data_IF_495099437459
#
_entry.id   IF_495099437459
#
_cell.length_a   1.000
_cell.length_b   1.000
_cell.length_c   1.000
_cell.angle_alpha   90.00
_cell.angle_beta   90.00
_cell.angle_gamma   90.00
#
_symmetry.space_group_name_H-M   'P 1'
#
loop_
_entity.id
_entity.type
_entity.pdbx_description
1 polymer ?
#
# COMPACT_ATOMS: atom_id res chain seq x y z
N UNK A 1 9.31 11.30 10.39
CA UNK A 1 7.84 11.63 10.53
C UNK A 1 7.51 10.61 11.53
N UNK A 2 8.18 9.97 12.40
CA UNK A 2 7.56 9.20 13.10
C UNK A 2 7.26 9.68 14.47
N UNK A 3 8.14 10.58 14.70
CA UNK A 3 7.85 11.59 16.21
C UNK A 3 7.37 13.13 16.13
N UNK A 4 6.50 13.45 14.78
CA UNK A 4 6.10 14.71 14.58
C UNK A 4 4.57 14.50 15.11
N UNK A 5 4.47 15.88 15.95
CA UNK A 5 3.41 16.32 16.99
C UNK A 5 2.52 16.61 16.49
N UNK A 6 2.10 16.48 15.25
CA UNK A 6 1.23 16.67 14.49
C UNK A 6 0.84 16.31 12.88
N UNK A 7 -0.50 16.52 12.71
CA UNK A 7 -1.10 15.39 11.58
C UNK A 7 -0.47 15.49 10.51
N UNK A 8 -0.36 14.63 9.34
CA UNK A 8 0.37 14.04 8.59
C UNK A 8 -0.23 13.53 7.73
N UNK A 9 -0.58 14.32 6.24
CA UNK A 9 -1.56 13.55 5.16
C UNK A 9 -0.11 13.43 4.28
N UNK A 10 -0.02 11.91 3.23
CA UNK A 10 0.58 11.92 2.52
C UNK A 10 -0.13 11.19 0.82
N UNK A 11 0.03 11.97 0.09
CA UNK A 11 -0.58 11.09 -1.19
C UNK A 11 0.47 10.62 -1.88
N UNK A 12 0.33 9.31 -2.66
CA UNK A 12 1.18 9.18 -3.72
C UNK A 12 0.82 9.68 -5.08
N UNK A 13 1.24 10.30 -5.99
CA UNK A 13 0.73 10.16 -7.53
C UNK A 13 1.51 10.18 -8.36
N UNK A 14 1.37 9.02 -9.09
CA UNK A 14 2.31 8.64 -10.09
C UNK A 14 3.57 7.29 -9.49
N UNK A 15 4.68 7.59 -9.47
CA UNK A 15 5.78 6.86 -8.72
C UNK A 15 6.40 7.08 -7.75
N UNK A 16 5.74 6.55 -6.10
CA UNK A 16 6.26 6.71 -5.06
C UNK A 16 7.58 5.88 -4.41
N UNK A 17 8.79 5.57 -5.15
CA UNK A 17 9.80 4.67 -5.29
C UNK A 17 10.57 4.99 -3.64
N UNK A 18 10.83 3.78 -3.25
CA UNK A 18 12.29 3.45 -2.33
C UNK A 18 12.37 3.75 -1.03
N UNK A 19 13.14 4.35 0.01
CA UNK A 19 12.88 4.44 1.11
C UNK A 19 12.70 6.05 1.64
N UNK A 20 12.56 7.06 0.96
CA UNK A 20 12.47 7.89 0.77
C UNK A 20 10.46 8.26 0.40
N UNK A 21 10.70 7.61 -0.53
CA UNK A 21 8.68 7.74 -0.47
C UNK A 21 8.37 6.74 0.79
N UNK A 22 9.15 5.36 1.43
CA UNK A 22 8.50 5.26 2.58
C UNK A 22 8.73 6.36 3.68
N UNK A 23 9.68 6.65 4.06
CA UNK A 23 9.65 7.87 4.98
C UNK A 23 8.43 8.85 5.29
N UNK A 24 8.41 9.34 3.61
CA UNK A 24 7.16 10.01 3.50
C UNK A 24 5.94 9.55 3.71
N UNK A 25 5.64 8.05 3.44
CA UNK A 25 4.36 7.25 3.75
C UNK A 25 4.07 6.85 4.79
N UNK A 26 5.28 7.04 6.10
CA UNK A 26 5.26 6.58 7.66
C UNK A 26 3.85 8.15 8.02
N UNK A 27 3.13 8.44 6.96
CA UNK A 27 2.45 9.57 7.76
C UNK A 27 0.99 8.80 8.72
N UNK A 28 -0.02 9.96 8.59
CA UNK A 28 -0.86 9.30 10.05
C UNK A 28 -1.84 8.76 8.68
N UNK A 29 -2.04 9.20 7.45
CA UNK A 29 -2.94 9.20 6.44
C UNK A 29 -2.20 8.75 5.31
N UNK A 30 -2.03 8.10 4.82
CA UNK A 30 -1.78 7.80 3.56
C UNK A 30 -2.37 7.49 2.51
N UNK A 31 -2.51 7.96 1.04
CA UNK A 31 -3.44 7.79 -0.05
C UNK A 31 -2.73 7.89 -1.09
N UNK A 32 -3.59 6.95 -2.31
CA UNK A 32 -2.26 6.78 -3.65
C UNK A 32 -3.56 7.38 -4.65
N UNK A 33 -3.18 7.97 -5.69
CA UNK A 33 -3.98 7.82 -6.95
C UNK A 33 -3.98 6.32 -7.56
N UNK A 34 -5.14 6.02 -7.94
CA UNK A 34 -5.87 4.85 -8.81
C UNK A 34 -4.43 4.07 -9.78
N UNK A 35 -3.98 5.42 -10.39
CA UNK A 35 -2.60 4.63 -11.39
C UNK A 35 -1.31 4.85 -10.88
N UNK A 36 -1.28 4.83 -9.42
CA UNK A 36 -0.19 4.81 -8.59
C UNK A 36 0.65 3.93 -8.39
N UNK A 37 1.67 3.58 -7.99
CA UNK A 37 2.97 2.68 -7.78
C UNK A 37 3.42 2.76 -6.20
N UNK A 38 3.90 2.46 -5.72
CA UNK A 38 4.22 2.68 -4.23
C UNK A 38 5.68 1.09 -4.26
N UNK A 39 6.65 0.97 -5.19
CA UNK A 39 7.81 -0.14 -4.70
C UNK A 39 9.02 0.49 -3.97
N UNK A 40 9.21 -0.25 -2.95
CA UNK A 40 10.10 -0.22 -1.97
C UNK A 40 11.62 -0.51 -3.18
N UNK A 41 11.08 -1.65 -4.12
CA UNK A 41 12.57 -1.69 -5.01
C UNK A 41 11.42 -2.12 -6.42
N UNK A 42 12.36 -1.90 -7.48
CA UNK A 42 11.74 -1.70 -8.64
C UNK A 42 12.17 -2.85 -9.42
N UNK A 43 11.27 -3.76 -9.86
CA UNK A 43 10.77 -4.93 -10.02
C UNK A 43 12.09 -6.19 -10.77
N UNK A 44 12.56 -5.17 -11.64
CA UNK A 44 14.01 -5.92 -12.01
C UNK A 44 14.66 -5.81 -11.52
N UNK A 45 15.07 -4.87 -10.34
CA UNK A 45 15.98 -5.18 -9.56
C UNK A 45 15.97 -6.64 -8.07
N UNK A 46 14.48 -6.59 -7.95
CA UNK A 46 14.14 -7.81 -7.43
C UNK A 46 14.10 -9.17 -7.72
N UNK A 47 14.11 -8.97 -9.36
CA UNK A 47 13.60 -10.17 -10.21
C UNK A 47 15.31 -10.55 -10.13
N UNK A 48 16.38 -9.57 -10.49
CA UNK A 48 17.59 -9.91 -10.53
C UNK A 48 18.22 -10.23 -9.64
N UNK A 49 17.77 -9.66 -8.23
CA UNK A 49 18.27 -10.58 -6.74
C UNK A 49 17.84 -11.88 -6.67
N UNK A 50 16.50 -12.07 -6.78
CA UNK A 50 15.30 -13.32 -6.36
C UNK A 50 15.67 -14.41 -7.19
N UNK A 51 16.33 -14.11 -8.59
CA UNK A 51 16.11 -15.28 -9.59
C UNK A 51 17.35 -14.95 -10.32
N UNK A 52 17.51 -13.65 -10.26
CA UNK A 52 19.35 -14.10 -11.10
C UNK A 52 19.13 -13.68 -12.72
N UNK A 53 17.33 -12.97 -12.80
CA UNK A 53 17.16 -13.19 -14.38
C UNK A 53 16.24 -11.44 -14.28
N UNK A 54 16.31 -10.38 -14.49
CA UNK A 54 15.96 -9.46 -14.32
C UNK A 54 14.75 -9.48 -15.84
N UNK A 55 14.65 -10.46 -16.60
CA UNK A 55 13.67 -10.34 -17.50
C UNK A 55 12.35 -11.24 -16.84
N UNK A 56 12.81 -11.47 -15.27
CA UNK A 56 11.41 -11.84 -14.54
C UNK A 56 10.73 -11.13 -13.70
N UNK A 57 10.84 -9.60 -14.27
CA UNK A 57 10.26 -8.36 -13.83
C UNK A 57 8.87 -8.03 -13.94
N UNK A 58 8.26 -9.05 -15.42
CA UNK A 58 6.64 -8.77 -14.39
C UNK A 58 6.11 -9.79 -13.61
N UNK A 59 6.07 -10.93 -13.87
CA UNK A 59 5.72 -11.78 -12.69
C UNK A 59 6.36 -11.42 -10.87
N UNK A 60 7.30 -10.83 -11.19
CA UNK A 60 7.84 -10.26 -9.78
C UNK A 60 7.16 -8.86 -9.63
N UNK A 61 6.63 -8.02 -10.16
CA UNK A 61 5.98 -7.23 -10.09
C UNK A 61 4.94 -7.15 -9.38
N UNK A 62 3.93 -8.35 -9.92
CA UNK A 62 2.60 -9.16 -9.70
C UNK A 62 2.68 -9.39 -8.21
N UNK A 63 3.72 -10.26 -7.77
CA UNK A 63 4.02 -10.49 -6.70
C UNK A 63 4.24 -9.38 -5.51
N UNK A 64 4.48 -8.05 -5.92
CA UNK A 64 5.23 -7.56 -4.60
C UNK A 64 4.05 -6.70 -4.50
N UNK A 65 3.17 -6.80 -5.13
CA UNK A 65 1.43 -5.89 -4.86
C UNK A 65 1.90 -4.28 -4.41
N UNK A 66 2.63 -3.97 -5.66
CA UNK A 66 2.64 -2.50 -5.82
C UNK A 66 1.79 -1.23 -5.97
N UNK A 67 0.50 -2.01 -5.93
CA UNK A 67 -0.31 -0.94 -6.62
C UNK A 67 -2.04 -0.62 -5.08
N UNK A 68 -1.98 0.70 -5.28
CA UNK A 68 -3.03 1.06 -4.51
C UNK A 68 -4.58 -0.06 -3.64
N UNK A 69 -4.53 -0.68 -4.76
CA UNK A 69 -5.22 -1.78 -4.61
C UNK A 69 -4.93 -3.21 -3.30
N UNK A 70 -3.97 -3.60 -3.56
CA UNK A 70 -2.70 -4.43 -2.96
C UNK A 70 -2.63 -4.00 -1.79
N UNK A 71 -1.88 -2.34 -1.49
CA UNK A 71 -1.81 -1.72 -0.58
C UNK A 71 -2.82 -1.50 0.03
N UNK A 72 -4.13 -1.18 0.23
CA UNK A 72 -4.99 -1.45 1.11
C UNK A 72 -5.78 -2.88 1.38
N UNK A 73 -5.54 -3.64 0.58
CA UNK A 73 -5.85 -4.99 0.81
C UNK A 73 -4.84 -5.39 2.25
N UNK A 74 -3.43 -4.92 2.10
CA UNK A 74 -2.39 -5.31 3.26
C UNK A 74 -2.60 -4.10 4.23
N UNK A 75 -3.97 -3.60 4.52
CA UNK A 75 -3.95 -1.76 5.25
C UNK A 75 -2.71 -1.06 5.54
N UNK A 76 -1.87 -0.44 4.28
CA UNK A 76 -0.77 -0.25 4.28
C UNK A 76 -1.42 1.06 3.54
N UNK A 77 -2.26 1.46 2.96
CA UNK A 77 -3.11 3.02 2.48
C UNK A 77 -4.36 3.52 3.17
N UNK A 78 -4.68 4.34 3.21
CA UNK A 78 -5.74 4.26 4.12
C UNK A 78 -6.87 4.93 3.30
N UNK A 79 -6.76 5.11 1.99
CA UNK A 79 -7.83 5.00 0.62
C UNK A 79 -7.10 5.41 -0.89
N UNK A 80 -7.90 4.65 -1.89
CA UNK A 80 -6.84 5.02 -2.93
C UNK A 80 -8.47 6.40 -3.66
N UNK A 81 -7.68 7.22 -4.08
CA UNK A 81 -8.26 8.31 -5.18
C UNK A 81 -8.44 7.93 -6.65
N UNK A 82 -9.72 7.68 -7.10
CA UNK A 82 -9.58 8.12 -8.75
C UNK A 82 -8.81 8.79 -9.05
N UNK A 83 -7.98 8.37 -10.84
CA UNK A 83 -7.10 9.90 -11.36
C UNK A 83 -7.46 9.27 -12.66
N UNK A 84 -8.59 9.05 -12.73
CA UNK A 84 -9.65 9.28 -14.51
C UNK A 84 -10.43 10.42 -14.41
N UNK A 85 -10.58 11.41 -14.53
CA UNK A 85 -11.23 12.39 -14.46
C UNK A 85 -11.25 13.08 -13.11
N UNK A 86 -10.18 12.77 -11.86
CA UNK A 86 -10.07 13.47 -10.65
C UNK A 86 -9.48 14.45 -11.04
N UNK A 87 -10.21 16.07 -10.75
CA UNK A 87 -9.64 17.41 -11.08
C UNK A 87 -8.88 17.28 -9.58
N UNK A 88 -8.12 18.55 -9.83
CA UNK A 88 -7.57 18.94 -8.63
C UNK A 88 -8.40 19.46 -7.53
N UNK A 89 -9.65 19.76 -7.58
CA UNK A 89 -10.32 20.05 -6.51
C UNK A 89 -10.81 18.56 -6.07
N UNK A 90 -11.24 17.61 -6.04
CA UNK A 90 -11.41 16.71 -6.02
C UNK A 90 -10.28 15.72 -4.59
N UNK A 91 -8.91 16.06 -5.29
CA UNK A 91 -7.69 15.52 -4.53
C UNK A 91 -7.62 16.51 -3.28
N UNK A 92 -7.99 18.02 -3.12
CA UNK A 92 -7.67 18.99 -2.36
C UNK A 92 -9.00 18.48 -1.38
N UNK A 93 -10.00 18.46 -1.89
CA UNK A 93 -11.15 17.94 -1.26
C UNK A 93 -10.86 16.49 -0.03
N UNK A 94 -10.52 15.50 -0.90
CA UNK A 94 -10.15 14.46 -0.20
C UNK A 94 -9.19 14.57 1.22
N UNK A 95 -7.94 15.32 0.81
CA UNK A 95 -6.83 15.90 1.56
C UNK A 95 -7.71 16.36 2.67
N UNK A 96 -7.78 17.16 2.58
CA UNK A 96 -9.34 18.43 3.34
C UNK A 96 -9.54 17.50 4.69
N UNK A 97 -10.63 16.56 4.09
CA UNK A 97 -10.96 15.58 4.57
C UNK A 97 -10.06 14.46 5.56
N UNK A 98 -9.32 14.32 4.96
CA UNK A 98 -8.55 13.42 5.33
C UNK A 98 -7.44 14.00 6.59
N UNK A 99 -7.10 15.06 6.34
CA UNK A 99 -6.84 15.85 7.39
C UNK A 99 -7.88 16.51 9.04
N UNK A 100 -8.78 16.43 8.94
CA UNK A 100 -9.82 16.59 9.44
C UNK A 100 -10.29 15.34 10.22
N UNK A 101 -9.93 14.13 9.61
CA UNK A 101 -10.46 12.97 10.02
C UNK A 101 -8.77 11.93 11.01
N UNK A 102 -7.95 12.80 10.66
CA UNK A 102 -6.59 12.47 11.43
C UNK A 102 -6.11 12.25 12.37
N UNK A 103 -5.23 11.95 13.43
CA UNK A 103 -5.11 12.49 14.51
C UNK A 103 -4.03 12.01 14.89
N UNK A 104 -2.19 12.55 15.44
CA UNK A 104 -1.22 12.39 15.49
C UNK A 104 -0.91 10.70 16.40
N UNK A 105 -0.02 10.07 15.72
CA UNK A 105 0.07 8.86 16.00
C UNK A 105 -0.63 8.07 15.52
N UNK A 106 -1.58 7.96 14.43
CA UNK A 106 -2.17 7.18 13.71
C UNK A 106 -1.40 6.28 12.59
N UNK A 107 -0.45 6.66 12.74
CA UNK A 107 0.51 6.15 11.71
C UNK A 107 0.96 5.14 12.12
N UNK A 108 1.29 4.77 13.53
CA UNK A 108 1.99 3.64 13.82
C UNK A 108 0.44 2.47 14.21
N UNK A 109 -0.55 3.00 14.69
CA UNK A 109 -1.85 2.16 14.53
C UNK A 109 -1.97 1.60 12.89
N UNK A 110 -1.68 2.37 12.13
CA UNK A 110 -1.71 1.68 10.65
C UNK A 110 -0.75 0.36 10.48
N UNK A 111 0.80 0.99 10.89
CA UNK A 111 1.69 0.00 11.09
C UNK A 111 1.18 -0.88 11.46
N UNK A 112 0.56 -1.02 12.33
CA UNK A 112 0.36 -2.46 13.17
C UNK A 112 -0.53 -3.11 12.77
N UNK A 113 -1.72 -2.48 12.25
CA UNK A 113 -2.62 -2.92 11.51
C UNK A 113 -2.42 -3.82 9.96
N UNK A 114 -1.34 -3.22 9.14
CA UNK A 114 -0.57 -3.65 8.42
C UNK A 114 0.42 -4.82 8.83
N UNK A 115 1.19 -4.83 9.69
CA UNK A 115 1.73 -6.19 10.33
C UNK A 115 0.79 -7.26 10.19
N UNK A 116 0.19 -7.08 11.22
CA UNK A 116 -1.00 -8.27 11.16
C UNK A 116 -1.88 -8.88 10.20
N UNK A 117 -2.13 -7.61 9.01
CA UNK A 117 -2.62 -8.62 7.68
C UNK A 117 -1.43 -9.35 7.09
N UNK A 118 -0.24 -8.58 7.45
CA UNK A 118 0.44 -9.60 6.71
C UNK A 118 1.11 -11.12 6.86
N UNK A 119 0.90 -10.58 8.69
CA UNK A 119 1.01 -11.90 9.42
C UNK A 119 -0.05 -13.34 9.07
N UNK A 120 -0.98 -12.55 9.24
CA UNK A 120 -2.19 -13.73 9.33
C UNK A 120 -2.67 -14.03 7.94
N UNK A 121 -1.86 -13.43 6.69
CA UNK A 121 -2.23 -13.87 5.04
C UNK A 121 -3.38 -13.33 5.03
N UNK A 122 -4.22 -12.51 5.60
CA UNK A 122 -5.47 -11.78 5.24
C UNK A 122 -4.99 -10.87 4.13
N UNK A 123 -4.29 -10.53 3.66
CA UNK A 123 -3.83 -9.82 2.43
C UNK A 123 -3.10 -10.17 1.46
N UNK A 124 -2.78 -11.84 1.60
CA UNK A 124 -2.15 -12.31 0.51
C UNK A 124 -2.67 -13.50 -0.21
N UNK A 125 -3.63 -13.24 -0.57
CA UNK A 125 -4.65 -13.81 -1.95
C UNK A 125 -4.22 -13.66 -3.32
N UNK A 126 -3.22 -13.75 -3.95
CA UNK A 126 -2.95 -14.11 -5.18
C UNK A 126 -1.78 -14.60 -5.65
N UNK A 127 -1.15 -15.42 -5.12
CA UNK A 127 -0.22 -16.45 -5.67
C UNK A 127 -0.75 -17.89 -5.51
N UNK A 128 -0.89 -18.18 -6.66
CA UNK A 128 -0.84 -20.15 -6.79
C UNK A 128 -0.07 -20.89 -5.62
N UNK A 129 -1.05 -21.05 -4.90
CA UNK A 129 -0.99 -22.36 -4.12
C UNK A 129 -0.74 -23.24 -4.69
N UNK A 130 -0.34 -24.17 -5.79
CA UNK A 130 -0.15 -25.83 -5.96
C UNK A 130 -1.21 -26.49 -5.10
N UNK A 131 -2.23 -26.77 -5.45
CA UNK A 131 -2.61 -27.74 -4.80
C UNK A 131 -2.29 -28.48 -3.08
N UNK A 132 -2.85 -28.84 -2.07
CA UNK A 132 -2.83 -29.06 -0.98
C UNK A 132 -4.27 -29.17 -0.68
N UNK A 133 -5.33 -29.72 -0.32
CA UNK A 133 -6.76 -30.09 -0.03
C UNK A 133 -6.97 -29.69 1.32
N UNK A 134 -7.32 -28.64 1.32
CA UNK A 134 -7.95 -27.46 2.73
C UNK A 134 -9.17 -26.06 2.26
N UNK A 135 -10.31 -26.71 3.18
CA UNK A 135 -11.40 -25.91 2.43
C UNK A 135 -10.78 -24.42 3.05
N UNK A 136 -11.43 -23.70 2.23
CA UNK A 136 -11.39 -22.03 3.10
C UNK A 136 -12.22 -21.49 3.90
N UNK A 137 -11.65 -21.47 4.90
CA UNK A 137 -12.80 -20.41 6.40
C UNK A 137 -12.82 -19.45 5.59
N UNK A 138 -14.15 -18.81 6.05
CA UNK A 138 -14.88 -17.45 5.78
C UNK A 138 -13.77 -16.67 5.60
N UNK A 139 -13.83 -15.39 4.76
CA UNK A 139 -13.63 -14.25 4.43
C UNK A 139 -13.59 -13.66 5.43
N UNK A 140 -12.03 -13.34 6.23
CA UNK A 140 -12.00 -12.49 7.22
C UNK A 140 -11.51 -10.98 6.40
N UNK A 141 -11.92 -10.52 5.99
CA UNK A 141 -11.94 -9.15 5.56
C UNK A 141 -11.15 -8.16 6.60
N UNK A 142 -10.45 -7.53 6.64
CA UNK A 142 -9.45 -6.47 7.69
C UNK A 142 -11.06 -5.68 7.59
N UNK A 143 -11.59 -5.51 8.61
CA UNK A 143 -12.64 -4.39 8.66
C UNK A 143 -12.14 -3.33 9.31
N UNK A 144 -12.13 -2.14 8.84
CA UNK A 144 -11.78 -0.60 8.95
C UNK A 144 -13.18 0.28 10.27
#
# INVERSE_FOLDING_TARGET
>A
MAELPTVSVCLVAGEGGSGGAMALGYADRLYMLAGSVFPVIAPEAAAAILHRDPTLAPPVAGALGLTGADLRRLGLVSGVLPDDGTSAGDVRSAIGAAFGAARPGDRASRADRATRCWLTGAGVTGTSRRQGSHEPGPDRQCAW
#
